data_IF_556588723536
#
_entry.id   IF_556588723536
#
_cell.length_a   1.000
_cell.length_b   1.000
_cell.length_c   1.000
_cell.angle_alpha   90.00
_cell.angle_beta   90.00
_cell.angle_gamma   90.00
#
_symmetry.space_group_name_H-M   'P 1'
#
loop_
_entity.id
_entity.type
_entity.pdbx_description
1 polymer ?
#
# COMPACT_ATOMS: atom_id res chain seq x y z
N UNK A 1 5.97 2.11 10.71
CA UNK A 1 7.59 2.23 9.89
C UNK A 1 6.75 3.11 8.70
N UNK A 2 8.13 3.56 8.15
CA UNK A 2 7.70 4.28 6.92
C UNK A 2 7.38 3.69 5.35
N UNK A 3 6.10 4.12 4.94
CA UNK A 3 5.83 3.66 4.20
C UNK A 3 6.24 3.48 2.77
N UNK A 4 6.64 2.55 1.97
CA UNK A 4 7.15 2.11 0.69
C UNK A 4 6.61 1.79 -0.27
N UNK A 5 5.80 1.43 -0.42
CA UNK A 5 5.07 0.88 -1.94
C UNK A 5 5.20 1.99 -2.77
N UNK A 6 5.06 3.32 -2.28
CA UNK A 6 5.02 4.45 -3.43
C UNK A 6 6.28 4.59 -4.19
N UNK A 7 7.35 5.03 -3.43
CA UNK A 7 8.76 4.77 -4.31
C UNK A 7 9.03 3.28 -4.91
N UNK A 8 8.86 2.09 -4.45
CA UNK A 8 9.53 0.87 -5.16
C UNK A 8 8.55 0.55 -6.11
N UNK A 9 6.70 0.89 -6.59
CA UNK A 9 6.29 1.15 -7.15
C UNK A 9 7.01 2.25 -8.34
N UNK A 10 7.34 3.24 -7.91
CA UNK A 10 7.49 4.43 -8.75
C UNK A 10 9.12 4.44 -9.83
N UNK A 11 10.22 3.53 -8.69
CA UNK A 11 11.45 3.67 -9.38
C UNK A 11 11.06 2.12 -10.45
N UNK A 12 9.93 1.34 -9.97
CA UNK A 12 9.85 -0.05 -10.76
C UNK A 12 9.42 0.54 -12.08
N UNK A 13 8.39 1.39 -11.95
CA UNK A 13 7.87 1.68 -13.63
C UNK A 13 9.04 2.80 -13.98
N UNK A 14 9.27 3.40 -13.74
CA UNK A 14 10.44 4.12 -14.40
C UNK A 14 11.67 3.60 -14.99
N UNK A 15 11.91 2.47 -14.17
CA UNK A 15 12.97 1.60 -14.39
C UNK A 15 12.47 0.73 -15.66
N UNK A 16 11.29 0.26 -15.19
CA UNK A 16 11.09 -1.14 -16.85
C UNK A 16 9.71 -0.91 -17.09
N UNK A 17 9.20 0.21 -16.76
CA UNK A 17 7.63 0.12 -17.52
C UNK A 17 7.57 1.33 -19.07
N UNK A 18 7.03 0.97 -19.52
CA UNK A 18 6.94 1.85 -20.66
C UNK A 18 5.86 3.22 -20.89
N UNK A 19 4.27 2.88 -19.79
CA UNK A 19 3.69 3.91 -20.06
C UNK A 19 3.73 5.14 -18.49
N UNK A 20 3.32 6.30 -19.24
CA UNK A 20 3.51 7.19 -18.05
C UNK A 20 2.93 6.78 -16.83
N UNK A 21 3.15 7.64 -15.36
CA UNK A 21 2.71 7.60 -14.41
C UNK A 21 0.97 7.65 -14.05
N UNK A 22 0.71 8.63 -14.62
CA UNK A 22 -0.70 9.21 -14.54
C UNK A 22 -1.69 8.07 -15.38
N UNK A 23 -1.23 7.63 -16.74
CA UNK A 23 -1.90 6.23 -17.31
C UNK A 23 -2.16 5.30 -16.17
N UNK A 24 -1.03 4.79 -16.20
CA UNK A 24 -1.53 3.72 -15.01
C UNK A 24 -2.05 3.34 -13.71
N UNK A 25 -1.86 4.73 -13.35
CA UNK A 25 -2.80 4.79 -12.36
C UNK A 25 -4.31 5.44 -12.57
N UNK A 26 -4.44 6.10 -13.78
CA UNK A 26 -6.03 6.01 -13.62
C UNK A 26 -6.91 4.86 -13.32
N UNK A 27 -6.78 3.96 -13.45
CA UNK A 27 -7.78 3.03 -13.11
C UNK A 27 -8.25 2.70 -11.60
N UNK A 28 -6.85 2.92 -10.84
CA UNK A 28 -7.28 2.71 -9.44
C UNK A 28 -7.56 4.31 -9.21
N UNK A 29 -7.54 5.31 -9.75
CA UNK A 29 -8.29 6.84 -9.07
C UNK A 29 -9.55 6.82 -9.69
N UNK A 30 -10.02 6.52 -10.63
CA UNK A 30 -11.21 5.81 -10.97
C UNK A 30 -12.15 5.20 -10.18
N UNK A 31 -11.75 4.06 -9.66
CA UNK A 31 -12.14 3.05 -8.60
C UNK A 31 -12.34 3.82 -7.12
N UNK A 32 -11.31 4.79 -7.14
CA UNK A 32 -11.67 5.43 -5.51
C UNK A 32 -12.51 6.12 -5.77
N UNK A 33 -12.62 7.16 -6.68
CA UNK A 33 -13.55 8.35 -6.93
C UNK A 33 -14.97 8.09 -7.34
N UNK A 34 -15.36 6.80 -7.92
CA UNK A 34 -16.70 6.55 -8.36
C UNK A 34 -16.98 5.26 -7.77
N UNK A 35 -16.04 4.65 -6.81
CA UNK A 35 -16.36 3.55 -6.06
C UNK A 35 -16.77 2.17 -6.65
N UNK A 36 -16.53 1.52 -6.10
CA UNK A 36 -17.06 0.25 -6.51
C UNK A 36 -17.75 -0.86 -5.60
N UNK A 37 -18.41 -1.74 -6.14
CA UNK A 37 -19.19 -2.57 -5.27
C UNK A 37 -18.73 -3.75 -4.49
N UNK A 38 -18.70 -4.11 -2.81
CA UNK A 38 -17.96 -4.76 -2.19
C UNK A 38 -18.88 -6.24 -2.47
N UNK A 39 -17.80 -6.88 -2.65
CA UNK A 39 -17.82 -8.48 -2.78
C UNK A 39 -18.50 -8.70 -1.30
N UNK A 40 -18.73 -10.11 -1.16
CA UNK A 40 -19.29 -10.63 0.05
C UNK A 40 -18.29 -10.84 1.01
N UNK A 41 -16.85 -11.06 -0.03
CA UNK A 41 -15.84 -10.96 1.23
C UNK A 41 -15.06 -9.92 1.81
N UNK A 42 -15.12 -8.79 0.70
CA UNK A 42 -14.45 -7.72 1.36
C UNK A 42 -15.84 -6.68 2.23
N UNK A 43 -16.82 -6.94 2.53
CA UNK A 43 -18.06 -6.83 3.13
C UNK A 43 -17.87 -7.25 4.58
N UNK A 44 -17.47 -8.34 4.61
CA UNK A 44 -17.48 -9.20 5.83
C UNK A 44 -15.84 -8.91 6.21
N UNK A 45 -14.59 -8.97 5.89
CA UNK A 45 -13.66 -8.40 6.08
C UNK A 45 -13.52 -7.21 6.66
N UNK A 46 -14.72 -5.85 6.25
CA UNK A 46 -14.62 -4.29 7.33
C UNK A 46 -15.33 -4.77 8.27
N UNK A 47 -16.20 -5.52 8.00
CA UNK A 47 -17.24 -5.31 9.40
C UNK A 47 -16.33 -6.75 10.44
N UNK A 48 -15.56 -7.35 10.06
CA UNK A 48 -14.71 -7.99 11.07
C UNK A 48 -13.70 -7.33 11.50
N UNK A 49 -13.04 -6.33 11.04
CA UNK A 49 -12.25 -4.94 11.33
C UNK A 49 -13.16 -4.00 12.23
N UNK A 50 -14.28 -3.88 12.20
CA UNK A 50 -15.06 -2.89 12.81
C UNK A 50 -14.71 -2.27 14.16
N UNK A 51 -14.38 -3.33 15.04
CA UNK A 51 -13.58 -2.77 16.65
C UNK A 51 -12.42 -2.36 16.67
N UNK A 52 -11.77 -1.93 15.46
CA UNK A 52 -10.37 -1.66 15.07
C UNK A 52 -10.38 -0.59 14.95
N UNK A 53 -11.26 -0.20 13.73
CA UNK A 53 -11.34 0.88 13.07
C UNK A 53 -12.26 1.95 13.71
N UNK A 54 -13.42 1.43 14.41
CA UNK A 54 -13.94 2.26 15.78
C UNK A 54 -13.30 3.35 16.51
N UNK A 55 -11.59 2.54 16.55
CA UNK A 55 -10.07 3.29 17.91
C UNK A 55 -9.93 4.79 17.07
N UNK A 56 -10.17 4.89 15.55
CA UNK A 56 -9.20 5.84 15.24
C UNK A 56 -10.19 6.44 14.04
N UNK A 57 -10.47 7.61 14.30
CA UNK A 57 -11.25 8.75 13.75
C UNK A 57 -11.20 8.75 12.15
N UNK A 58 -10.16 8.76 11.48
CA UNK A 58 -10.07 8.18 10.16
C UNK A 58 -10.37 7.23 9.35
N UNK A 59 -9.73 5.81 10.30
CA UNK A 59 -10.22 4.33 9.82
C UNK A 59 -11.94 4.47 10.01
N UNK A 60 -12.48 4.92 11.00
CA UNK A 60 -14.23 5.09 11.12
C UNK A 60 -14.62 5.56 9.71
N UNK A 61 -14.17 6.61 9.53
CA UNK A 61 -14.92 7.75 8.69
C UNK A 61 -14.99 6.67 7.47
N UNK A 62 -13.71 6.15 6.83
CA UNK A 62 -13.98 5.31 5.95
C UNK A 62 -14.64 3.72 6.03
N UNK A 63 -14.24 3.18 6.78
CA UNK A 63 -14.34 1.60 6.71
C UNK A 63 -15.37 1.02 7.27
N UNK A 64 -15.97 2.14 8.18
CA UNK A 64 -17.23 2.01 8.86
C UNK A 64 -18.35 2.62 8.06
N UNK A 65 -19.73 1.94 8.34
CA UNK A 65 -21.34 2.63 8.43
C UNK A 65 -21.56 4.12 9.02
N UNK A 66 -20.45 4.52 9.65
CA UNK A 66 -20.70 5.14 10.51
C UNK A 66 -22.13 5.09 11.84
N UNK A 67 -22.61 4.00 11.78
CA UNK A 67 -23.95 3.65 12.48
C UNK A 67 -23.38 1.88 13.26
N UNK A 68 -24.24 1.31 13.78
CA UNK A 68 -24.62 -0.12 14.06
C UNK A 68 -24.45 -0.85 13.08
N UNK A 69 -24.95 -0.21 11.70
CA UNK A 69 -25.59 -1.53 10.65
C UNK A 69 -23.74 -1.70 10.28
N UNK A 70 -23.81 -2.26 8.83
CA UNK A 70 -23.24 -3.51 9.00
C UNK A 70 -22.69 -3.31 7.11
N UNK A 71 -21.49 -3.25 6.48
CA UNK A 71 -21.21 -3.32 5.48
C UNK A 71 -21.83 -4.57 4.59
N UNK A 72 -22.90 -4.88 3.17
CA UNK A 72 -23.46 -5.84 3.14
C UNK A 72 -22.41 -5.95 1.61
N UNK A 73 -22.63 -7.28 0.71
CA UNK A 73 -22.49 -7.47 -0.32
C UNK A 73 -23.49 -6.36 -1.32
N UNK A 74 -23.08 -5.96 -2.61
CA UNK A 74 -23.09 -4.89 -3.42
C UNK A 74 -22.94 -3.18 -2.84
N UNK A 75 -23.29 -3.03 -1.85
CA UNK A 75 -22.15 -1.88 -0.79
C UNK A 75 -21.39 -1.19 -2.17
N UNK A 76 -21.85 0.34 -2.08
CA UNK A 76 -20.81 1.18 -3.12
C UNK A 76 -19.83 1.69 -2.08
N UNK A 77 -18.91 1.49 -2.26
CA UNK A 77 -17.56 1.71 -1.73
C UNK A 77 -16.61 2.68 -2.08
N UNK A 78 -16.92 3.70 -1.41
CA UNK A 78 -15.93 5.16 -2.24
C UNK A 78 -14.98 5.56 -1.17
N UNK A 79 -13.78 5.93 -2.03
CA UNK A 79 -12.60 6.42 -0.67
C UNK A 79 -11.94 7.86 -1.62
N UNK A 80 -12.42 8.93 -1.49
CA UNK A 80 -12.20 10.48 -2.21
C UNK A 80 -10.74 11.03 -1.53
N UNK A 81 -11.11 10.39 -0.43
CA UNK A 81 -9.24 11.38 -0.10
C UNK A 81 -8.30 10.47 -0.10
N UNK A 82 -8.32 9.12 -0.45
CA UNK A 82 -7.17 7.80 -1.12
C UNK A 82 -7.51 8.48 -3.06
N UNK A 83 -8.80 8.90 -3.62
CA UNK A 83 -8.03 9.12 -4.70
C UNK A 83 -7.56 10.27 -5.14
N UNK A 84 -7.81 11.37 -3.99
CA UNK A 84 -7.09 12.61 -3.99
C UNK A 84 -5.74 12.36 -3.75
N UNK A 85 -5.37 11.64 -2.94
CA UNK A 85 -3.84 11.28 -2.52
C UNK A 85 -3.49 10.09 -4.32
N UNK A 86 -3.85 9.37 -4.42
CA UNK A 86 -3.25 8.47 -6.00
C UNK A 86 -3.37 9.81 -7.10
N UNK A 87 -4.14 10.63 -7.08
CA UNK A 87 -4.41 11.76 -7.56
C UNK A 87 -2.67 12.68 -7.63
N UNK A 88 -2.40 12.93 -6.34
CA UNK A 88 -1.02 13.84 -6.28
C UNK A 88 -0.15 12.90 -6.74
N UNK A 89 -0.05 11.84 -6.53
CA UNK A 89 1.15 10.68 -6.88
C UNK A 89 1.50 10.51 -8.32
N UNK A 90 0.05 10.59 -8.91
CA UNK A 90 0.25 10.25 -10.47
C UNK A 90 0.80 11.38 -11.11
N UNK A 91 0.34 13.00 -10.35
CA UNK A 91 0.94 13.93 -10.99
C UNK A 91 2.04 14.54 -10.64
N UNK A 92 2.60 14.26 -9.64
CA UNK A 92 3.95 14.63 -8.48
C UNK A 92 4.96 13.56 -8.62
N UNK A 93 4.79 12.49 -8.74
CA UNK A 93 5.62 11.03 -8.98
C UNK A 93 5.51 11.01 -7.09
N UNK A 94 6.62 10.76 -6.56
CA UNK A 94 7.34 10.64 -5.76
C UNK A 94 6.72 11.62 -4.15
N UNK A 95 6.59 12.85 -4.46
CA UNK A 95 6.70 13.78 -4.09
C UNK A 95 5.39 14.35 -3.62
N UNK A 96 4.21 13.70 -4.44
CA UNK A 96 3.14 13.26 -4.30
C UNK A 96 2.74 12.54 -3.17
N UNK A 97 3.50 11.50 -2.28
CA UNK A 97 3.20 10.83 -0.96
C UNK A 97 4.48 11.57 -0.10
N UNK A 98 5.28 11.83 -0.52
CA UNK A 98 6.67 11.99 0.30
C UNK A 98 7.12 13.56 0.97
N UNK A 99 5.90 14.20 0.39
CA UNK A 99 6.03 15.57 0.59
C UNK A 99 4.78 16.01 0.17
N UNK A 100 4.57 17.83 0.92
CA UNK A 100 3.50 18.56 0.70
C UNK A 100 2.09 17.92 1.28
N UNK A 101 1.10 18.35 1.08
CA UNK A 101 -0.06 17.91 1.84
C UNK A 101 -0.38 16.27 2.25
N UNK A 102 0.17 15.04 1.39
CA UNK A 102 0.11 14.06 1.70
C UNK A 102 1.01 13.75 3.06
N UNK A 103 2.33 13.89 3.17
CA UNK A 103 3.30 14.23 3.92
C UNK A 103 2.90 14.89 5.54
N UNK A 104 2.12 16.08 4.97
CA UNK A 104 1.72 16.56 6.23
C UNK A 104 0.19 15.66 7.16
N UNK A 105 -0.20 15.06 6.05
CA UNK A 105 -1.25 14.66 6.72
C UNK A 105 -1.00 13.46 7.55
N UNK A 106 0.22 12.65 7.15
CA UNK A 106 0.86 11.17 7.72
C UNK A 106 1.39 12.16 8.94
N UNK A 107 2.13 13.08 9.25
CA UNK A 107 2.62 13.47 10.42
C UNK A 107 2.07 14.63 11.68
N UNK A 108 0.91 14.90 11.05
CA UNK A 108 -0.49 15.22 11.81
C UNK A 108 -0.95 14.06 12.67
N UNK A 109 -1.22 13.10 11.88
CA UNK A 109 -2.12 12.11 12.29
C UNK A 109 -0.85 11.59 13.18
N UNK A 110 0.69 11.08 13.03
CA UNK A 110 1.73 10.61 13.87
C UNK A 110 1.70 11.25 15.31
N UNK A 111 1.79 12.51 15.21
CA UNK A 111 1.49 13.55 16.39
C UNK A 111 0.41 12.92 16.89
N UNK A 112 -0.55 13.13 16.94
CA UNK A 112 -2.08 13.19 17.53
C UNK A 112 -1.96 11.95 18.31
N UNK A 113 -1.61 10.79 17.21
CA UNK A 113 -1.29 9.49 18.18
C UNK A 113 0.02 9.21 18.97
N UNK A 114 0.81 10.20 19.20
CA UNK A 114 2.54 9.76 19.45
C UNK A 114 3.02 8.50 19.12
N UNK A 115 2.95 8.77 17.59
CA UNK A 115 3.70 8.23 16.36
C UNK A 115 5.26 8.77 16.16
N UNK A 116 6.07 7.96 15.23
CA UNK A 116 7.37 8.05 15.52
C UNK A 116 7.85 9.14 13.99
N UNK A 117 7.11 8.90 12.82
CA UNK A 117 7.09 9.17 11.42
C UNK A 117 7.59 10.71 11.57
N UNK A 118 8.54 11.19 11.34
CA UNK A 118 8.48 12.50 10.89
C UNK A 118 8.68 13.28 9.64
N UNK A 119 8.49 14.48 8.52
CA UNK A 119 8.53 14.86 7.13
C UNK A 119 9.78 14.30 7.01
N UNK A 120 11.22 14.09 8.03
CA UNK A 120 12.86 13.63 7.67
C UNK A 120 12.33 12.32 7.33
N UNK A 121 11.94 11.17 8.16
CA UNK A 121 11.60 9.69 7.73
C UNK A 121 11.03 9.78 6.48
N UNK A 122 10.04 10.62 5.97
CA UNK A 122 9.14 10.52 4.40
C UNK A 122 10.00 10.55 3.74
N UNK A 123 11.11 12.23 4.05
CA UNK A 123 11.67 12.33 2.50
C UNK A 123 12.86 11.73 2.64
N UNK A 124 13.48 11.00 3.82
CA UNK A 124 14.80 10.51 3.65
C UNK A 124 14.46 8.50 3.46
N UNK A 125 13.18 8.50 2.87
CA UNK A 125 13.28 6.99 2.79
C UNK A 125 13.43 6.47 1.41
N UNK A 126 14.02 5.50 1.11
CA UNK A 126 14.42 5.05 -0.28
C UNK A 126 13.89 3.42 -0.39
N UNK A 127 13.16 2.65 -1.30
CA UNK A 127 13.15 1.74 -1.65
C UNK A 127 14.64 1.00 -2.35
N UNK A 128 15.04 -0.05 -1.90
CA UNK A 128 16.40 -0.43 -2.71
C UNK A 128 16.49 -1.57 -3.25
N UNK A 129 17.59 -1.56 -4.92
CA UNK A 129 17.66 -2.49 -5.53
C UNK A 129 18.36 -3.59 -5.06
N UNK A 130 17.89 -4.99 -4.70
CA UNK A 130 18.83 -5.97 -4.01
C UNK A 130 18.67 -7.35 -5.00
N UNK A 131 20.24 -7.88 -5.25
CA UNK A 131 19.90 -8.93 -6.36
C UNK A 131 19.17 -9.83 -5.56
N UNK A 132 18.63 -10.95 -6.25
CA UNK A 132 17.74 -11.82 -6.01
C UNK A 132 18.68 -13.30 -5.09
N UNK A 133 18.44 -13.81 -4.38
CA UNK A 133 19.01 -15.28 -3.76
C UNK A 133 18.68 -16.15 -4.91
N UNK A 134 19.11 -16.60 -5.44
CA UNK A 134 19.09 -17.77 -6.37
C UNK A 134 19.72 -18.96 -6.06
N UNK A 135 18.89 -20.00 -6.22
CA UNK A 135 19.13 -21.63 -5.81
C UNK A 135 18.79 -22.56 -7.08
N UNK A 136 19.34 -23.14 -7.54
CA UNK A 136 19.59 -24.23 -8.23
C UNK A 136 18.67 -25.63 -7.44
N UNK A 137 17.89 -26.02 -8.17
CA UNK A 137 16.93 -27.42 -7.76
C UNK A 137 16.92 -28.26 -8.88
N UNK A 138 16.71 -28.77 -9.15
CA UNK A 138 16.37 -30.45 -9.71
C UNK A 138 16.57 -29.53 -11.30
N UNK A 139 17.96 -28.88 -11.78
CA UNK A 139 18.16 -28.51 -13.04
C UNK A 139 17.45 -27.14 -13.54
N UNK A 140 16.52 -26.17 -12.56
CA UNK A 140 15.86 -24.84 -12.58
C UNK A 140 16.29 -23.60 -11.52
N UNK A 141 16.39 -23.05 -12.13
CA UNK A 141 17.61 -21.61 -11.35
C UNK A 141 16.34 -21.09 -11.00
N UNK A 142 15.96 -20.85 -9.69
CA UNK A 142 15.09 -20.20 -8.90
C UNK A 142 15.47 -18.78 -8.29
N UNK A 143 15.18 -17.79 -8.75
CA UNK A 143 15.35 -16.36 -8.09
C UNK A 143 14.54 -16.00 -6.88
N UNK A 144 14.72 -15.72 -5.87
CA UNK A 144 13.80 -15.68 -4.60
C UNK A 144 13.91 -13.98 -4.08
N UNK A 145 13.45 -13.58 -3.38
CA UNK A 145 13.18 -11.90 -2.77
C UNK A 145 14.53 -12.34 -1.74
N UNK A 146 15.89 -11.32 -1.92
CA UNK A 146 16.56 -11.49 -0.74
C UNK A 146 16.11 -10.57 0.65
N UNK A 147 16.75 -10.72 1.85
CA UNK A 147 16.94 -10.05 2.83
C UNK A 147 16.46 -8.54 2.69
N UNK A 148 15.48 -7.62 3.08
CA UNK A 148 14.75 -8.60 4.74
C UNK A 148 13.63 -9.67 4.78
N UNK A 149 13.45 -10.42 3.35
CA UNK A 149 12.25 -11.13 3.46
C UNK A 149 13.37 -12.52 4.09
N UNK A 150 13.00 -13.43 5.10
CA UNK A 150 13.33 -14.62 5.34
C UNK A 150 13.54 -16.07 4.07
N UNK A 151 11.84 -15.57 3.65
CA UNK A 151 11.62 -16.63 2.69
C UNK A 151 12.35 -17.07 1.87
N UNK A 152 13.89 -16.65 1.11
CA UNK A 152 14.28 -16.92 0.34
C UNK A 152 15.61 -17.98 1.05
N UNK A 153 15.57 -17.58 2.44
CA UNK A 153 16.76 -18.45 3.21
C UNK A 153 15.99 -20.12 3.71
N UNK A 154 14.60 -19.96 3.89
CA UNK A 154 13.84 -20.73 4.22
C UNK A 154 13.44 -21.74 3.46
N UNK A 155 13.32 -21.14 1.87
CA UNK A 155 13.33 -22.37 0.58
C UNK A 155 14.23 -22.53 0.44
N UNK A 156 15.25 -22.09 0.29
CA UNK A 156 16.86 -22.19 0.05
C UNK A 156 17.08 -23.58 0.66
N UNK A 157 16.56 -23.19 2.30
CA UNK A 157 17.06 -24.34 3.51
C UNK A 157 16.31 -25.31 2.76
N UNK A 158 14.57 -25.54 2.74
CA UNK A 158 14.08 -26.54 2.46
C UNK A 158 14.41 -27.80 1.56
N UNK A 159 15.01 -26.90 -0.13
CA UNK A 159 15.40 -27.31 -1.24
C UNK A 159 16.52 -28.02 -1.33
N UNK A 160 17.33 -27.80 -0.40
CA UNK A 160 18.18 -28.73 -0.42
C UNK A 160 17.96 -29.98 0.81
N UNK A 161 16.96 -29.68 1.10
CA UNK A 161 16.31 -31.07 2.32
C UNK A 161 15.83 -31.82 1.37
N UNK A 162 15.04 -31.94 0.18
CA UNK A 162 14.66 -33.05 -0.64
C UNK A 162 14.99 -33.13 -2.02
#
# INVERSE_FOLDING_TARGET
>A
GVPGTVDGMIKASERYGRLPLDMVMQPAIKLAREGYLLSYSHAQDLNNHKDTFIKYRASRDYFTTGDSTLFEEGDLFVQEDLATTLQRVARFGREGFYAGPTADAIVAEMERYRGLITHSDLYDYESVWRDPVTVDYKGYSLHIMPPPSSGSVAIAQILKMV
#
